data_IF_275881893745
#
_entry.id   IF_275881893745
#
_cell.length_a   1.000
_cell.length_b   1.000
_cell.length_c   1.000
_cell.angle_alpha   90.00
_cell.angle_beta   90.00
_cell.angle_gamma   90.00
#
_symmetry.space_group_name_H-M   'P 1'
#
loop_
_entity.id
_entity.type
_entity.pdbx_description
1 polymer ?
#
# COMPACT_ATOMS: atom_id res chain seq x y z
N UNK A 1 -10.32 22.27 -52.37
CA UNK A 1 -10.07 21.59 -50.63
C UNK A 1 -11.20 20.88 -50.64
N UNK A 2 -10.63 19.43 -50.70
CA UNK A 2 -11.70 17.99 -50.58
C UNK A 2 -12.34 17.67 -49.43
N UNK A 3 -13.79 17.17 -49.75
CA UNK A 3 -14.73 17.15 -48.49
C UNK A 3 -14.90 15.71 -49.04
N UNK A 4 -14.31 14.37 -48.34
CA UNK A 4 -14.50 13.07 -48.79
C UNK A 4 -16.19 12.95 -47.44
N UNK A 5 -16.75 12.55 -48.35
CA UNK A 5 -18.04 11.88 -47.51
C UNK A 5 -17.39 10.07 -47.65
N UNK A 6 -17.46 9.69 -46.58
CA UNK A 6 -17.77 8.01 -46.32
C UNK A 6 -18.61 7.55 -46.05
N UNK A 7 -19.50 6.65 -47.24
CA UNK A 7 -20.60 6.04 -46.52
C UNK A 7 -20.25 4.37 -46.69
N UNK A 8 -20.39 3.88 -45.49
CA UNK A 8 -19.63 2.21 -45.40
C UNK A 8 -20.91 1.35 -44.65
N UNK A 9 -21.79 1.18 -46.14
CA UNK A 9 -23.14 -0.08 -46.21
C UNK A 9 -22.48 -1.45 -45.37
N UNK A 10 -22.81 -1.64 -44.46
CA UNK A 10 -23.44 -2.75 -43.74
C UNK A 10 -23.61 -4.27 -44.83
N UNK A 11 -23.21 -5.17 -45.24
CA UNK A 11 -23.53 -6.33 -46.05
C UNK A 11 -24.40 -7.04 -45.14
N UNK A 12 -25.32 -7.29 -45.95
CA UNK A 12 -26.79 -8.30 -45.31
C UNK A 12 -26.64 -9.67 -46.32
N UNK A 13 -26.40 -11.06 -45.55
CA UNK A 13 -26.99 -12.18 -45.74
C UNK A 13 -26.49 -12.96 -44.91
N UNK A 14 -27.29 -14.47 -45.05
CA UNK A 14 -28.56 -14.51 -45.72
C UNK A 14 -29.96 -14.90 -44.49
N UNK A 15 -30.91 -14.98 -44.76
CA UNK A 15 -32.12 -16.08 -44.72
C UNK A 15 -32.19 -17.50 -45.05
N UNK A 16 -31.94 -18.14 -43.88
CA UNK A 16 -32.02 -19.86 -44.49
C UNK A 16 -33.53 -20.10 -43.77
N UNK A 17 -34.48 -20.66 -44.40
CA UNK A 17 -35.51 -21.08 -44.01
C UNK A 17 -35.71 -22.69 -43.58
N UNK A 18 -35.99 -22.64 -42.56
CA UNK A 18 -36.62 -24.01 -41.85
C UNK A 18 -38.03 -24.08 -41.88
N UNK A 19 -38.05 -25.14 -42.05
CA UNK A 19 -39.82 -26.02 -41.88
C UNK A 19 -39.53 -27.50 -41.67
N UNK A 20 -40.15 -28.07 -40.87
CA UNK A 20 -40.37 -28.62 -40.30
C UNK A 20 -40.41 -29.71 -38.64
N UNK A 21 -39.22 -29.67 -38.03
CA UNK A 21 -39.28 -31.01 -37.22
C UNK A 21 -40.27 -30.96 -35.73
N UNK A 22 -40.85 -31.75 -36.03
CA UNK A 22 -41.46 -31.77 -34.79
C UNK A 22 -40.64 -32.13 -33.26
N UNK A 23 -41.71 -31.02 -32.31
CA UNK A 23 -41.96 -31.64 -31.21
C UNK A 23 -40.79 -32.49 -30.22
N UNK A 24 -39.61 -31.44 -29.60
CA UNK A 24 -38.94 -31.58 -27.96
C UNK A 24 -38.35 -30.30 -27.79
N UNK A 25 -38.37 -29.04 -28.44
CA UNK A 25 -37.76 -27.95 -28.02
C UNK A 25 -37.89 -27.29 -27.68
N UNK A 26 -39.51 -26.90 -27.73
CA UNK A 26 -40.17 -25.67 -27.81
C UNK A 26 -40.70 -25.60 -26.08
N UNK A 27 -41.11 -26.81 -25.66
CA UNK A 27 -41.34 -27.22 -24.25
C UNK A 27 -40.73 -27.40 -22.84
N UNK A 28 -39.18 -27.19 -23.14
CA UNK A 28 -37.98 -27.18 -22.30
C UNK A 28 -37.70 -25.73 -22.47
N UNK A 29 -37.76 -25.18 -23.46
CA UNK A 29 -37.21 -23.28 -23.29
C UNK A 29 -38.59 -22.71 -22.60
N UNK A 30 -40.18 -23.35 -23.15
CA UNK A 30 -41.19 -22.38 -22.47
C UNK A 30 -40.92 -23.48 -20.91
N UNK A 31 -40.48 -24.20 -20.64
CA UNK A 31 -40.63 -24.78 -18.84
C UNK A 31 -39.74 -23.93 -18.15
N UNK A 32 -38.37 -23.75 -18.72
CA UNK A 32 -37.66 -23.16 -17.83
C UNK A 32 -37.93 -21.41 -17.86
N UNK A 33 -38.35 -20.60 -19.32
CA UNK A 33 -38.98 -19.30 -18.59
C UNK A 33 -40.22 -19.65 -17.89
N UNK A 34 -41.51 -20.26 -17.97
CA UNK A 34 -42.37 -20.72 -16.97
C UNK A 34 -42.06 -21.06 -15.45
N UNK A 35 -40.74 -21.75 -15.34
CA UNK A 35 -40.51 -21.68 -13.80
C UNK A 35 -39.73 -20.67 -13.30
N UNK A 36 -38.62 -20.14 -14.37
CA UNK A 36 -38.41 -18.37 -13.85
C UNK A 36 -39.50 -17.34 -13.64
N UNK A 37 -40.97 -17.34 -14.46
CA UNK A 37 -42.32 -16.86 -14.15
C UNK A 37 -42.95 -17.17 -12.85
N UNK A 38 -42.62 -18.60 -12.43
CA UNK A 38 -43.37 -18.57 -11.19
C UNK A 38 -42.89 -17.73 -9.88
N UNK A 39 -41.85 -17.60 -10.27
CA UNK A 39 -41.37 -16.66 -8.78
C UNK A 39 -42.26 -15.24 -8.90
N UNK A 40 -42.76 -14.48 -9.99
CA UNK A 40 -43.57 -13.09 -9.82
C UNK A 40 -45.22 -13.52 -10.12
N UNK A 41 -45.55 -15.41 -9.97
CA UNK A 41 -46.57 -15.19 -9.57
C UNK A 41 -47.43 -15.89 -8.51
N UNK A 42 -46.21 -15.94 -7.37
CA UNK A 42 -46.47 -15.65 -6.32
C UNK A 42 -47.17 -14.87 -5.34
N UNK A 43 -47.68 -14.65 -4.56
CA UNK A 43 -48.72 -13.67 -3.77
C UNK A 43 -47.82 -12.94 -2.92
N UNK A 44 -47.04 -13.77 -2.58
CA UNK A 44 -45.71 -13.05 -1.84
C UNK A 44 -44.47 -12.95 -2.85
N UNK A 45 -44.59 -12.42 -3.77
CA UNK A 45 -42.76 -11.71 -4.41
C UNK A 45 -42.61 -10.40 -4.13
N UNK A 46 -41.78 -10.81 -3.69
CA UNK A 46 -40.81 -8.95 -2.94
C UNK A 46 -40.03 -9.04 -4.70
N UNK A 47 -40.31 -8.20 -5.05
CA UNK A 47 -39.55 -7.44 -6.03
C UNK A 47 -38.33 -6.71 -5.77
N UNK A 48 -38.44 -6.18 -4.25
CA UNK A 48 -37.02 -5.57 -3.96
C UNK A 48 -35.92 -6.53 -3.27
N UNK A 49 -36.48 -7.85 -3.03
CA UNK A 49 -35.71 -8.96 -2.28
C UNK A 49 -35.02 -9.39 -3.35
N UNK A 50 -35.74 -10.14 -5.00
CA UNK A 50 -35.36 -10.46 -6.20
C UNK A 50 -34.47 -9.43 -6.67
N UNK A 51 -34.38 -8.18 -6.41
CA UNK A 51 -33.40 -7.24 -7.21
C UNK A 51 -32.23 -7.10 -6.67
N UNK A 52 -32.38 -7.11 -5.42
CA UNK A 52 -31.22 -7.07 -4.36
C UNK A 52 -30.44 -8.49 -4.42
N UNK A 53 -30.82 -9.06 -4.79
CA UNK A 53 -30.71 -10.58 -4.63
C UNK A 53 -29.96 -11.03 -5.79
N UNK A 54 -30.23 -10.11 -6.91
CA UNK A 54 -29.69 -9.86 -8.14
C UNK A 54 -28.49 -9.25 -8.65
N UNK A 55 -28.97 -7.86 -7.93
CA UNK A 55 -27.74 -7.17 -7.86
C UNK A 55 -26.33 -7.40 -7.10
N UNK A 56 -26.58 -8.02 -5.77
CA UNK A 56 -25.75 -8.74 -4.51
C UNK A 56 -24.94 -9.30 -5.63
N UNK A 57 -25.47 -10.61 -6.42
CA UNK A 57 -24.73 -11.36 -7.23
C UNK A 57 -24.27 -10.99 -7.91
N UNK A 58 -24.63 -9.50 -8.91
CA UNK A 58 -23.90 -8.73 -10.05
C UNK A 58 -22.16 -8.33 -9.34
N UNK A 59 -22.83 -7.75 -8.17
CA UNK A 59 -21.47 -7.01 -7.85
C UNK A 59 -20.59 -7.63 -7.18
N UNK A 60 -21.01 -9.01 -6.55
CA UNK A 60 -19.87 -9.78 -6.29
C UNK A 60 -19.20 -10.36 -7.28
N UNK A 61 -20.03 -10.79 -8.83
CA UNK A 61 -19.35 -11.31 -9.84
C UNK A 61 -18.49 -9.99 -10.25
N UNK A 62 -18.89 -9.17 -9.94
CA UNK A 62 -18.08 -7.50 -10.83
C UNK A 62 -16.78 -7.48 -10.00
N UNK A 63 -16.84 -7.46 -8.26
CA UNK A 63 -15.86 -7.69 -7.47
C UNK A 63 -14.70 -8.81 -8.43
N UNK A 64 -15.73 -9.98 -8.38
CA UNK A 64 -14.19 -11.37 -8.48
C UNK A 64 -13.85 -11.11 -10.11
N UNK A 65 -14.63 -10.57 -10.93
CA UNK A 65 -13.66 -9.78 -12.19
C UNK A 65 -13.26 -8.90 -12.03
N UNK A 66 -13.05 -7.86 -11.53
CA UNK A 66 -12.14 -7.24 -11.23
C UNK A 66 -11.01 -6.90 -10.36
N UNK A 67 -11.32 -8.29 -9.28
CA UNK A 67 -9.84 -9.20 -8.93
C UNK A 67 -9.01 -10.57 -9.44
N UNK A 68 -9.54 -10.35 -10.14
CA UNK A 68 -9.45 -11.21 -11.56
C UNK A 68 -8.36 -10.96 -12.53
N UNK A 69 -9.05 -9.52 -13.22
CA UNK A 69 -8.28 -8.74 -14.08
C UNK A 69 -6.51 -8.46 -13.28
N UNK A 70 -7.10 -7.51 -11.95
CA UNK A 70 -6.04 -6.97 -11.42
C UNK A 70 -4.58 -7.77 -11.22
N UNK A 71 -5.35 -9.31 -10.90
CA UNK A 71 -4.38 -10.23 -10.62
C UNK A 71 -3.66 -11.01 -11.81
N UNK A 72 -4.73 -10.97 -13.11
CA UNK A 72 -3.41 -11.04 -14.35
C UNK A 72 -2.81 -10.14 -14.86
N UNK A 73 -3.04 -8.72 -14.71
CA UNK A 73 -2.08 -7.72 -14.75
C UNK A 73 -0.93 -7.92 -14.03
N UNK A 74 -1.16 -8.23 -12.75
CA UNK A 74 0.10 -8.42 -11.61
C UNK A 74 1.01 -10.00 -12.36
N UNK A 75 -0.08 -10.85 -12.82
CA UNK A 75 0.67 -11.90 -13.85
C UNK A 75 1.58 -11.96 -14.74
N UNK A 76 1.10 -11.11 -15.57
CA UNK A 76 1.46 -10.42 -16.90
C UNK A 76 2.96 -9.56 -16.16
N UNK A 77 2.44 -8.59 -15.38
CA UNK A 77 4.02 -7.80 -15.51
C UNK A 77 5.05 -9.15 -14.84
N UNK A 78 4.83 -9.54 -13.72
CA UNK A 78 5.59 -10.62 -12.97
C UNK A 78 6.35 -11.07 -14.31
N UNK A 79 5.68 -12.26 -14.90
CA UNK A 79 6.14 -12.93 -16.16
C UNK A 79 6.86 -12.36 -16.64
N UNK A 80 6.76 -10.87 -17.24
CA UNK A 80 7.56 -10.01 -18.27
C UNK A 80 9.02 -10.16 -17.64
N UNK A 81 8.81 -9.61 -16.12
CA UNK A 81 10.14 -9.54 -15.34
C UNK A 81 11.08 -10.68 -15.45
N UNK A 82 10.71 -11.75 -15.45
CA UNK A 82 11.01 -13.09 -15.44
C UNK A 82 11.77 -12.96 -16.57
N UNK A 83 10.95 -12.86 -17.95
CA UNK A 83 11.54 -13.11 -19.04
C UNK A 83 12.66 -12.38 -19.40
N UNK A 84 12.28 -10.29 -18.91
CA UNK A 84 13.57 -9.91 -18.90
C UNK A 84 15.15 -10.37 -17.91
N UNK A 85 14.67 -11.52 -16.89
CA UNK A 85 15.61 -11.75 -15.84
C UNK A 85 16.46 -12.87 -16.98
N UNK A 86 15.86 -13.43 -17.47
CA UNK A 86 15.76 -14.94 -17.99
C UNK A 86 16.66 -14.45 -19.08
N UNK A 87 16.81 -13.20 -20.11
CA UNK A 87 17.58 -12.69 -20.70
C UNK A 87 18.49 -12.22 -20.28
N UNK A 88 18.72 -11.59 -19.33
CA UNK A 88 19.86 -10.92 -18.90
C UNK A 88 20.54 -12.21 -18.36
N UNK A 89 20.07 -13.34 -17.76
CA UNK A 89 21.32 -14.33 -17.28
C UNK A 89 21.65 -15.27 -18.34
N UNK A 90 20.94 -15.42 -19.78
CA UNK A 90 21.55 -16.02 -20.84
C UNK A 90 22.71 -14.89 -21.23
N UNK A 91 22.68 -13.46 -20.83
CA UNK A 91 23.61 -12.81 -21.44
C UNK A 91 25.14 -13.11 -20.72
N UNK A 92 24.52 -13.17 -19.38
CA UNK A 92 25.88 -13.49 -17.76
C UNK A 92 27.19 -15.08 -18.61
N UNK A 93 25.75 -15.64 -18.75
CA UNK A 93 26.19 -17.30 -19.24
C UNK A 93 27.12 -16.83 -20.48
N UNK A 94 26.81 -16.30 -21.55
CA UNK A 94 27.39 -16.12 -22.23
C UNK A 94 29.05 -15.32 -22.46
N UNK A 95 28.78 -13.91 -21.61
CA UNK A 95 29.80 -13.67 -21.30
C UNK A 95 30.92 -14.30 -20.42
N UNK A 96 30.54 -15.39 -19.26
CA UNK A 96 31.09 -16.42 -18.58
C UNK A 96 31.56 -17.47 -19.47
N UNK A 97 31.20 -17.56 -20.50
CA UNK A 97 31.59 -18.78 -21.49
C UNK A 97 32.53 -18.20 -22.80
N UNK A 98 32.26 -16.79 -22.98
CA UNK A 98 33.43 -15.78 -23.07
C UNK A 98 34.98 -15.59 -22.76
N UNK A 99 34.62 -15.63 -21.03
CA UNK A 99 35.92 -15.35 -20.04
C UNK A 99 36.47 -16.84 -19.87
N UNK A 100 35.50 -17.67 -19.78
CA UNK A 100 36.28 -19.57 -19.62
C UNK A 100 36.60 -19.68 -20.84
N UNK A 101 36.52 -19.23 -22.08
CA UNK A 101 37.31 -19.18 -23.21
C UNK A 101 38.60 -18.85 -23.74
N UNK A 102 38.87 -17.25 -22.79
CA UNK A 102 40.14 -16.56 -22.52
C UNK A 102 40.83 -17.31 -21.89
N UNK A 103 40.01 -17.50 -20.53
CA UNK A 103 40.93 -18.61 -19.52
C UNK A 103 41.67 -19.85 -20.19
N UNK A 104 40.68 -20.77 -20.69
CA UNK A 104 41.50 -21.73 -21.84
C UNK A 104 42.56 -20.96 -22.55
N UNK A 105 42.16 -20.59 -23.36
CA UNK A 105 43.32 -19.90 -24.20
C UNK A 105 44.63 -19.09 -22.94
N UNK A 106 44.51 -18.47 -22.59
CA UNK A 106 45.82 -18.60 -21.14
C UNK A 106 46.82 -19.92 -20.69
N UNK A 107 45.55 -20.48 -20.82
CA UNK A 107 46.22 -21.95 -19.98
C UNK A 107 46.99 -23.27 -20.93
N UNK A 108 46.23 -22.43 -22.16
CA UNK A 108 47.35 -23.32 -23.52
C UNK A 108 48.20 -22.76 -23.78
N UNK A 109 48.27 -21.24 -23.80
CA UNK A 109 49.09 -20.57 -24.24
C UNK A 109 50.66 -19.92 -23.34
N UNK A 110 50.32 -20.35 -21.90
CA UNK A 110 51.05 -20.33 -20.66
C UNK A 110 51.98 -22.19 -20.68
N UNK A 111 52.83 -22.25 -21.76
CA UNK A 111 53.69 -23.66 -21.54
C UNK A 111 54.48 -23.15 -20.04
N UNK A 112 54.19 -24.22 -19.41
CA UNK A 112 55.11 -23.57 -17.40
C UNK A 112 55.98 -24.73 -17.51
N UNK A 113 57.06 -24.65 -18.48
CA UNK A 113 57.77 -25.44 -18.66
C UNK A 113 59.18 -25.40 -19.20
N UNK A 114 59.49 -23.89 -17.79
CA UNK A 114 61.14 -23.52 -17.79
C UNK A 114 61.14 -22.26 -16.87
N UNK A 115 61.64 -23.18 -15.27
CA UNK A 115 61.99 -22.39 -14.59
C UNK A 115 62.84 -23.47 -13.79
N UNK A 116 64.23 -23.13 -14.07
CA UNK A 116 64.93 -23.94 -13.39
C UNK A 116 65.38 -23.86 -12.21
N UNK A 117 65.41 -25.02 -10.74
CA UNK A 117 65.70 -24.73 -9.70
C UNK A 117 66.82 -24.86 -9.56
N UNK A 118 67.45 -24.31 -8.40
CA UNK A 118 68.63 -23.78 -8.25
C UNK A 118 69.15 -22.17 -8.05
N UNK A 119 69.59 -22.08 -6.64
CA UNK A 119 70.85 -21.73 -6.16
C UNK A 119 70.53 -21.03 -4.53
N UNK A 120 71.21 -21.95 -3.94
CA UNK A 120 71.40 -21.75 -2.31
C UNK A 120 72.76 -20.82 -2.64
N UNK A 121 72.46 -19.20 -1.44
CA UNK A 121 73.45 -18.31 -1.88
C UNK A 121 73.48 -17.42 -0.66
N UNK A 122 74.20 -17.80 0.69
CA UNK A 122 74.68 -17.69 1.66
C UNK A 122 75.25 -15.90 1.48
N UNK A 123 74.58 -14.82 1.93
CA UNK A 123 75.31 -13.61 2.87
C UNK A 123 74.62 -13.55 3.96
N UNK A 124 74.82 -13.25 5.25
CA UNK A 124 75.05 -12.72 6.61
C UNK A 124 74.82 -11.16 6.46
N UNK A 125 74.11 -10.50 7.36
CA UNK A 125 73.92 -9.52 7.89
C UNK A 125 72.87 -9.31 8.68
N UNK A 126 73.43 -9.36 10.51
CA UNK A 126 73.44 -8.79 11.09
C UNK A 126 71.45 -8.33 11.40
N UNK A 127 70.92 -9.61 12.01
CA UNK A 127 69.46 -8.59 12.33
C UNK A 127 69.77 -8.73 14.15
N UNK A 128 69.24 -7.73 14.68
CA UNK A 128 69.04 -7.38 16.26
C UNK A 128 67.89 -8.44 16.59
N UNK A 129 68.08 -8.86 17.68
CA UNK A 129 67.56 -9.99 18.13
C UNK A 129 65.94 -9.53 18.33
N UNK A 130 65.26 -9.54 17.47
CA UNK A 130 63.63 -9.80 17.49
C UNK A 130 63.57 -11.11 17.76
N UNK A 131 62.84 -11.25 18.52
CA UNK A 131 62.46 -12.71 19.43
C UNK A 131 61.35 -13.13 18.30
N UNK A 132 62.15 -14.46 17.36
CA UNK A 132 60.85 -15.29 16.56
C UNK A 132 60.08 -15.79 17.43
N UNK A 133 59.10 -14.94 18.00
CA UNK A 133 58.12 -15.64 19.35
C UNK A 133 57.14 -15.70 18.29
N UNK A 134 56.73 -17.08 17.91
CA UNK A 134 55.50 -17.51 17.25
C UNK A 134 54.10 -16.84 17.85
N UNK A 135 53.36 -15.91 17.05
CA UNK A 135 52.15 -15.10 17.47
C UNK A 135 51.31 -15.81 18.30
N UNK A 136 50.80 -15.43 19.18
CA UNK A 136 49.90 -16.39 20.12
C UNK A 136 48.37 -16.39 19.19
N UNK A 137 47.62 -16.88 19.30
CA UNK A 137 46.18 -17.58 18.69
C UNK A 137 45.31 -16.01 18.69
N UNK A 138 45.57 -15.02 19.61
CA UNK A 138 45.09 -13.85 19.96
C UNK A 138 45.33 -12.84 18.58
N UNK A 139 46.70 -12.76 18.43
CA UNK A 139 48.04 -12.24 17.67
C UNK A 139 47.58 -12.45 16.44
N UNK A 140 47.47 -13.84 15.93
CA UNK A 140 46.99 -14.37 14.90
C UNK A 140 45.57 -14.30 14.44
N UNK A 141 44.41 -14.37 15.02
CA UNK A 141 43.19 -13.35 14.92
C UNK A 141 43.25 -12.39 14.31
N UNK A 142 44.12 -11.40 15.62
CA UNK A 142 43.56 -10.15 14.74
C UNK A 142 44.15 -9.59 13.53
N UNK A 143 45.01 -10.22 13.22
CA UNK A 143 45.38 -9.96 12.00
C UNK A 143 44.70 -10.40 10.86
N UNK A 144 44.16 -11.75 11.00
CA UNK A 144 43.40 -12.38 10.52
C UNK A 144 41.82 -11.85 10.14
N UNK A 145 41.68 -11.03 11.11
CA UNK A 145 39.96 -10.73 11.00
C UNK A 145 39.57 -9.79 10.09
N UNK A 146 40.30 -8.35 9.89
CA UNK A 146 39.71 -7.81 8.66
C UNK A 146 39.76 -8.21 7.00
N UNK A 147 40.75 -8.95 6.89
CA UNK A 147 40.36 -9.77 5.58
C UNK A 147 39.33 -10.28 5.81
N UNK A 148 39.11 -11.49 7.32
CA UNK A 148 37.90 -12.49 6.95
C UNK A 148 36.25 -11.67 6.87
N UNK A 149 36.80 -10.40 7.27
CA UNK A 149 35.72 -9.41 7.61
C UNK A 149 35.16 -9.04 6.23
N UNK A 150 36.17 -8.23 5.52
CA UNK A 150 35.93 -7.93 3.37
C UNK A 150 35.44 -9.30 3.07
N UNK A 151 35.81 -10.17 3.36
CA UNK A 151 35.11 -12.05 2.91
C UNK A 151 34.16 -11.31 3.02
N UNK A 152 33.40 -11.63 4.67
CA UNK A 152 32.03 -11.59 4.65
C UNK A 152 31.44 -10.72 4.29
N UNK A 153 31.71 -9.37 4.12
CA UNK A 153 31.20 -8.10 3.50
C UNK A 153 31.29 -8.49 1.92
N UNK A 154 32.04 -8.51 1.04
CA UNK A 154 31.99 -9.23 -0.18
C UNK A 154 30.86 -10.11 -0.68
N UNK A 155 30.49 -11.32 0.59
CA UNK A 155 29.91 -12.33 0.33
C UNK A 155 27.88 -11.84 0.95
N UNK A 156 27.87 -10.62 1.26
CA UNK A 156 27.00 -10.08 1.68
C UNK A 156 25.85 -11.12 3.07
N UNK A 157 27.12 -12.14 3.55
CA UNK A 157 26.55 -12.71 4.96
C UNK A 157 26.52 -11.57 5.88
N UNK A 158 25.60 -10.64 6.53
CA UNK A 158 25.13 -10.07 7.30
C UNK A 158 25.54 -10.51 8.42
N UNK A 159 24.74 -11.54 8.97
CA UNK A 159 24.67 -12.08 10.25
C UNK A 159 25.69 -12.68 10.87
N UNK A 160 26.39 -13.07 10.07
CA UNK A 160 28.29 -13.38 10.66
C UNK A 160 28.98 -12.63 10.39
N UNK A 161 28.73 -11.52 9.89
CA UNK A 161 29.74 -10.14 10.25
C UNK A 161 29.36 -9.45 11.26
N UNK A 162 27.81 -9.50 11.60
CA UNK A 162 27.81 -9.27 12.99
C UNK A 162 28.31 -10.31 14.09
N UNK A 163 28.29 -11.35 14.04
CA UNK A 163 28.72 -12.11 14.81
C UNK A 163 30.29 -12.03 15.48
N UNK A 164 30.58 -12.22 14.21
CA UNK A 164 32.67 -11.75 13.74
C UNK A 164 32.94 -10.41 14.54
N UNK A 165 32.13 -9.21 14.71
CA UNK A 165 31.71 -8.03 14.97
C UNK A 165 31.70 -8.13 16.69
N UNK A 166 30.97 -8.85 16.64
CA UNK A 166 30.37 -8.99 18.14
C UNK A 166 31.61 -9.84 19.49
N UNK A 167 31.79 -10.87 18.53
CA UNK A 167 33.00 -11.49 19.10
C UNK A 167 34.66 -10.91 19.19
N UNK A 168 35.14 -9.90 18.03
CA UNK A 168 35.91 -8.58 18.32
C UNK A 168 35.68 -7.88 19.32
N UNK A 169 35.15 -7.41 19.52
CA UNK A 169 34.51 -6.50 20.93
C UNK A 169 34.62 -7.02 21.91
N UNK A 170 34.08 -7.95 22.56
CA UNK A 170 33.75 -9.33 22.96
C UNK A 170 35.85 -9.57 23.61
N UNK A 171 36.49 -10.13 22.95
CA UNK A 171 38.08 -10.25 22.98
C UNK A 171 38.81 -8.65 22.94
N UNK A 172 38.58 -7.67 22.45
CA UNK A 172 38.87 -6.44 23.00
C UNK A 172 38.76 -6.22 24.46
N UNK A 173 37.46 -6.61 24.88
CA UNK A 173 37.01 -6.07 26.52
C UNK A 173 38.24 -6.77 27.27
N UNK A 174 38.16 -8.18 26.59
CA UNK A 174 39.22 -9.59 27.66
C UNK A 174 40.35 -9.10 27.17
N UNK A 175 40.96 -8.58 26.24
CA UNK A 175 42.37 -7.86 26.46
C UNK A 175 42.81 -6.74 26.85
N UNK A 176 42.32 -6.44 27.20
CA UNK A 176 41.56 -4.88 28.02
C UNK A 176 42.00 -5.10 29.30
N UNK A 177 41.37 -6.30 30.00
CA UNK A 177 40.91 -6.69 31.62
C UNK A 177 42.52 -7.34 31.70
N UNK A 178 42.90 -8.14 30.60
CA UNK A 178 43.87 -9.82 30.85
C UNK A 178 45.40 -8.22 30.92
N UNK A 179 45.27 -7.43 30.03
CA UNK A 179 46.26 -6.95 29.58
C UNK A 179 47.19 -7.62 28.71
N UNK A 180 46.41 -8.15 27.82
CA UNK A 180 47.12 -9.38 26.30
C UNK A 180 47.82 -8.80 25.60
N UNK A 181 47.49 -7.62 25.59
CA UNK A 181 47.90 -6.86 24.08
C UNK A 181 48.65 -5.58 24.23
N UNK A 182 49.71 -5.21 23.57
CA UNK A 182 50.38 -3.86 23.38
C UNK A 182 48.45 -2.52 23.12
N UNK A 183 48.86 -1.83 23.96
CA UNK A 183 48.62 -0.30 23.52
C UNK A 183 48.10 0.13 22.47
N UNK A 184 48.86 0.33 21.60
CA UNK A 184 49.02 0.13 19.97
C UNK A 184 47.91 -0.57 19.14
N UNK A 185 48.31 -1.79 19.41
CA UNK A 185 47.41 -2.91 18.90
C UNK A 185 45.87 -3.22 19.44
N UNK A 186 45.68 -2.79 20.50
CA UNK A 186 44.42 -2.44 20.77
C UNK A 186 43.53 -1.55 20.12
N UNK A 187 43.90 -0.38 20.03
CA UNK A 187 44.38 0.83 19.42
C UNK A 187 43.77 0.76 17.61
N UNK A 188 44.63 0.00 16.99
CA UNK A 188 44.59 -0.34 15.89
C UNK A 188 42.97 -1.66 15.92
N UNK A 189 42.95 -2.07 16.38
CA UNK A 189 42.10 -3.24 16.57
C UNK A 189 40.58 -2.44 16.34
N UNK A 190 40.64 -1.52 17.45
CA UNK A 190 39.19 -0.85 18.01
C UNK A 190 38.83 -0.26 16.76
N UNK A 191 39.85 0.66 15.70
CA UNK A 191 40.01 1.26 14.78
C UNK A 191 39.19 0.22 13.27
N UNK A 192 39.90 -0.62 13.43
CA UNK A 192 39.36 -1.72 12.26
C UNK A 192 37.90 -2.39 12.78
N UNK A 193 37.57 -2.64 13.81
CA UNK A 193 36.59 -2.89 14.34
C UNK A 193 34.96 -1.62 13.94
N UNK A 194 35.85 -0.28 14.50
CA UNK A 194 34.44 0.69 14.04
C UNK A 194 34.45 0.65 12.52
N UNK A 195 35.82 1.25 12.09
CA UNK A 195 35.73 1.41 10.09
C UNK A 195 35.08 -0.13 9.40
N UNK A 196 35.08 -1.08 10.15
CA UNK A 196 34.04 -2.13 9.41
C UNK A 196 32.29 -2.03 9.74
N UNK A 197 32.22 -1.52 11.29
CA UNK A 197 30.99 -1.32 11.35
C UNK A 197 30.36 -0.48 10.92
N UNK A 198 30.98 0.96 10.21
CA UNK A 198 30.57 1.48 9.56
C UNK A 198 30.29 1.13 8.10
N UNK A 199 31.28 0.52 7.49
CA UNK A 199 31.11 0.15 6.01
C UNK A 199 29.71 -1.01 6.00
N UNK A 200 29.74 -1.68 6.94
CA UNK A 200 28.40 -2.24 7.23
C UNK A 200 27.13 -1.88 7.09
N UNK A 201 27.06 -0.75 8.08
CA UNK A 201 25.82 -0.05 8.33
C UNK A 201 25.66 0.39 6.79
N UNK A 202 27.18 1.17 6.22
CA UNK A 202 26.74 1.91 4.86
C UNK A 202 25.85 0.69 3.76
N UNK A 203 26.53 -0.40 3.93
CA UNK A 203 25.89 -1.28 2.86
C UNK A 203 24.68 -1.91 2.79
N UNK A 204 24.31 -1.83 4.43
CA UNK A 204 22.63 -2.11 4.88
C UNK A 204 21.94 -0.83 4.68
N UNK A 205 22.13 0.37 4.65
CA UNK A 205 21.59 1.30 4.50
C UNK A 205 21.16 1.43 2.81
N UNK A 206 22.05 1.55 2.12
CA UNK A 206 22.14 1.48 0.53
C UNK A 206 21.07 0.51 -0.16
N UNK A 207 21.34 -1.16 0.65
CA UNK A 207 20.35 -2.03 0.51
C UNK A 207 18.93 -1.47 1.04
N UNK A 208 18.81 -1.18 2.12
CA UNK A 208 17.85 -0.78 2.58
C UNK A 208 17.07 0.61 1.40
N UNK A 209 17.81 1.24 0.93
CA UNK A 209 17.05 2.62 0.29
C UNK A 209 16.44 1.78 -0.94
N UNK A 210 16.86 0.34 -1.91
CA UNK A 210 16.50 -0.12 -2.76
C UNK A 210 14.81 -0.42 -3.02
N UNK A 211 14.31 0.12 -4.36
CA UNK A 211 12.82 -0.12 -4.38
C UNK A 211 12.29 -1.45 -4.25
N UNK A 212 13.24 -2.48 -4.56
CA UNK A 212 13.36 -4.07 -4.24
C UNK A 212 13.15 -5.02 -2.74
N UNK A 213 13.62 -3.84 -1.86
CA UNK A 213 13.97 -4.17 -0.29
C UNK A 213 12.34 -3.79 0.38
N UNK A 214 12.17 -4.58 0.54
CA UNK A 214 10.60 -4.33 1.40
C UNK A 214 10.36 -5.25 2.64
N UNK A 215 9.24 -5.30 3.45
CA UNK A 215 8.90 -5.88 4.35
C UNK A 215 9.98 -6.85 5.34
N UNK A 216 9.98 -8.07 4.97
CA UNK A 216 11.09 -8.85 5.83
C UNK A 216 12.23 -8.49 5.87
N UNK A 217 13.25 -7.98 4.44
CA UNK A 217 14.40 -7.58 4.26
C UNK A 217 14.77 -5.93 4.53
N UNK A 218 13.97 -5.28 4.24
CA UNK A 218 13.88 -3.98 5.16
C UNK A 218 14.20 -4.03 6.78
N UNK A 219 13.18 -4.83 7.20
CA UNK A 219 13.26 -5.46 8.69
C UNK A 219 14.35 -5.56 9.57
N UNK A 220 14.84 -6.89 8.78
CA UNK A 220 16.25 -7.46 8.87
C UNK A 220 17.23 -6.40 8.36
N UNK A 221 17.21 -5.52 8.03
CA UNK A 221 18.43 -4.45 7.33
C UNK A 221 18.01 -3.55 8.65
N UNK A 222 16.79 -3.08 9.01
CA UNK A 222 16.74 -1.99 10.57
C UNK A 222 17.45 -2.88 11.75
N UNK A 223 17.06 -3.98 11.83
CA UNK A 223 17.47 -4.84 12.68
C UNK A 223 19.55 -5.56 12.67
N UNK A 224 20.32 -5.21 11.86
CA UNK A 224 21.08 -5.05 11.78
C UNK A 224 21.79 -3.85 12.12
N UNK A 225 21.24 -2.90 11.16
CA UNK A 225 21.80 -1.65 11.96
C UNK A 225 21.59 -1.20 13.39
N UNK A 226 20.78 -1.81 14.08
CA UNK A 226 20.42 -1.43 15.41
C UNK A 226 21.18 -2.29 16.10
N UNK A 227 21.45 -3.57 15.78
CA UNK A 227 23.08 -4.44 16.64
C UNK A 227 23.93 -3.48 16.30
N UNK A 228 24.21 -2.86 15.11
CA UNK A 228 25.53 -2.25 15.09
C UNK A 228 25.59 -1.01 15.98
N UNK A 229 24.81 -0.33 16.41
CA UNK A 229 24.40 0.81 17.49
C UNK A 229 23.69 2.04 16.83
N UNK A 230 23.47 1.75 15.40
CA UNK A 230 23.15 2.58 14.64
C UNK A 230 21.48 2.98 14.70
N UNK A 231 21.10 2.67 15.78
CA UNK A 231 19.00 2.69 15.85
C UNK A 231 18.62 3.42 15.00
N UNK A 232 19.11 4.96 15.50
CA UNK A 232 18.36 6.35 15.14
C UNK A 232 18.28 6.33 13.27
N UNK A 233 19.49 5.78 12.73
CA UNK A 233 20.03 5.91 11.11
C UNK A 233 18.63 4.48 10.81
N UNK A 234 18.78 3.64 11.33
CA UNK A 234 17.67 1.92 11.12
C UNK A 234 16.93 2.72 11.05
N UNK A 235 15.86 3.37 12.26
CA UNK A 235 14.35 3.88 12.42
C UNK A 235 14.14 5.20 11.26
N UNK A 236 14.93 5.92 11.07
CA UNK A 236 14.81 6.76 9.91
C UNK A 236 14.65 6.40 8.57
N UNK A 237 15.47 5.41 8.35
CA UNK A 237 15.60 4.30 6.83
C UNK A 237 14.35 3.31 7.13
N UNK A 238 14.05 2.76 8.10
CA UNK A 238 12.54 2.07 7.92
C UNK A 238 11.52 2.99 7.44
N UNK A 239 11.33 4.06 8.19
CA UNK A 239 9.63 5.09 7.86
C UNK A 239 10.08 5.65 6.14
N UNK A 240 11.50 6.06 6.11
CA UNK A 240 11.03 6.28 4.92
C UNK A 240 11.17 5.47 3.64
N UNK A 241 11.87 4.07 3.69
CA UNK A 241 11.54 3.19 2.95
C UNK A 241 9.69 2.98 2.65
N UNK A 242 9.02 3.26 3.90
CA UNK A 242 7.68 2.87 4.16
C UNK A 242 6.77 4.64 3.37
N UNK A 243 7.45 5.49 3.76
CA UNK A 243 7.21 6.71 2.99
C UNK A 243 7.84 6.80 1.42
N UNK A 244 8.63 6.21 0.81
CA UNK A 244 8.59 6.57 -0.82
C UNK A 244 7.52 5.40 -1.48
N UNK A 245 7.26 4.50 -0.68
CA UNK A 245 6.46 3.31 -0.79
C UNK A 245 4.87 4.08 -0.83
N UNK A 246 4.47 4.39 0.17
CA UNK A 246 3.42 5.31 0.34
C UNK A 246 3.17 5.96 -0.62
N UNK A 247 4.24 7.10 -1.16
CA UNK A 247 4.10 8.17 -2.17
C UNK A 247 3.70 7.27 -3.71
N UNK A 248 4.35 6.35 -4.13
CA UNK A 248 4.59 5.42 -5.01
C UNK A 248 2.92 5.16 -5.17
N UNK A 249 2.51 4.57 -4.28
CA UNK A 249 0.87 4.03 -4.46
C UNK A 249 -0.06 4.80 -4.87
N UNK A 250 0.54 5.89 -3.74
CA UNK A 250 -0.85 7.34 -4.08
C UNK A 250 -0.44 7.85 -5.00
N UNK A 251 0.17 7.74 -6.10
CA UNK A 251 0.41 8.18 -7.50
C UNK A 251 -0.50 7.15 -8.50
N UNK A 252 -0.65 6.13 -7.82
CA UNK A 252 -1.79 5.28 -8.75
C UNK A 252 -3.06 5.72 -8.45
N UNK A 253 -3.71 6.18 -7.33
CA UNK A 253 -4.65 6.63 -7.24
C UNK A 253 -5.53 7.89 -7.54
N UNK A 254 -5.90 7.99 -8.63
CA UNK A 254 -6.99 9.17 -9.13
C UNK A 254 -8.03 9.20 -8.42
N UNK A 255 -8.38 10.84 -8.37
CA UNK A 255 -9.26 11.19 -8.82
C UNK A 255 -10.70 10.88 -9.44
N UNK A 256 -11.44 10.38 -9.66
CA UNK A 256 -12.42 9.88 -10.32
C UNK A 256 -14.07 10.68 -10.35
N UNK A 257 -14.40 11.62 -11.87
CA UNK A 257 -15.53 12.78 -11.44
C UNK A 257 -16.96 11.57 -11.36
N UNK A 258 -16.93 10.17 -10.76
CA UNK A 258 -17.88 9.24 -10.92
C UNK A 258 -18.70 8.96 -10.09
N UNK A 259 -17.64 9.37 -8.85
CA UNK A 259 -18.40 9.31 -7.27
C UNK A 259 -17.94 10.89 -6.44
N UNK A 260 -19.40 11.30 -5.72
CA UNK A 260 -18.48 12.40 -4.74
C UNK A 260 -17.81 12.82 -4.04
N UNK A 261 -16.52 12.26 -4.88
CA UNK A 261 -14.95 11.94 -3.56
C UNK A 261 -15.30 10.54 -2.89
N UNK A 262 -16.24 9.54 -2.53
CA UNK A 262 -16.39 8.98 -1.52
C UNK A 262 -15.44 7.16 -1.90
N UNK A 263 -15.41 7.00 -3.39
CA UNK A 263 -14.37 6.00 -3.70
C UNK A 263 -13.19 6.46 -3.56
N UNK A 264 -12.54 7.55 -4.14
CA UNK A 264 -11.31 8.12 -3.85
C UNK A 264 -10.56 8.45 -2.50
N UNK A 265 -11.91 8.36 -1.63
CA UNK A 265 -11.63 8.59 0.06
C UNK A 265 -11.06 7.30 0.32
N UNK A 266 -11.85 6.20 -0.17
CA UNK A 266 -11.67 4.93 0.34
C UNK A 266 -10.22 4.21 0.11
N UNK A 267 -10.08 4.71 -1.15
CA UNK A 267 -8.98 3.89 -1.56
C UNK A 267 -7.52 4.89 -1.39
N UNK A 268 -7.81 5.57 -1.43
CA UNK A 268 -6.37 7.00 -0.85
C UNK A 268 -6.50 6.31 1.15
N UNK A 269 -7.94 6.43 1.87
CA UNK A 269 -7.88 6.34 2.79
C UNK A 269 -7.25 4.62 3.30
N UNK A 270 -7.53 3.65 2.33
CA UNK A 270 -6.93 2.10 2.89
C UNK A 270 -5.47 2.33 2.54
N UNK A 271 -5.00 3.04 1.47
CA UNK A 271 -3.46 2.52 1.31
C UNK A 271 -2.72 3.33 2.41
N UNK A 272 -2.90 4.58 2.69
CA UNK A 272 -2.49 5.15 3.75
C UNK A 272 -2.57 4.90 5.49
N UNK A 273 -3.88 4.60 5.59
CA UNK A 273 -3.66 3.79 7.05
C UNK A 273 -3.02 2.22 6.92
N UNK A 274 -3.19 1.79 5.89
CA UNK A 274 -2.16 0.45 5.64
C UNK A 274 -0.93 0.67 5.72
N UNK A 275 -0.48 1.52 4.96
CA UNK A 275 1.03 1.59 4.86
C UNK A 275 1.74 2.30 6.58
N UNK A 276 1.22 3.12 7.12
CA UNK A 276 0.99 3.11 8.19
C UNK A 276 1.12 1.96 9.40
N UNK A 277 0.31 1.38 9.46
CA UNK A 277 -0.18 0.35 10.10
C UNK A 277 1.29 -1.14 9.86
N UNK A 278 1.99 -0.91 8.65
CA UNK A 278 2.68 -1.84 8.42
C UNK A 278 3.97 -0.93 9.23
N UNK A 279 4.45 -0.01 9.16
CA UNK A 279 5.62 1.01 9.54
C UNK A 279 5.59 1.16 11.08
N UNK A 280 4.28 0.67 11.44
CA UNK A 280 4.22 0.64 13.04
C UNK A 280 4.88 -0.78 13.73
N UNK A 281 4.08 -1.60 12.81
CA UNK A 281 4.39 -3.36 12.96
C UNK A 281 5.76 -3.46 13.04
N UNK A 282 6.57 -3.01 11.67
CA UNK A 282 8.08 -2.80 11.53
C UNK A 282 8.97 -2.49 12.47
N UNK A 283 8.80 -1.73 12.51
CA UNK A 283 9.07 -0.40 13.95
C UNK A 283 8.66 -1.30 15.32
N UNK A 284 7.45 -1.45 15.62
CA UNK A 284 7.46 -2.49 16.78
C UNK A 284 8.45 -3.56 16.59
N UNK A 285 8.75 -4.74 15.86
CA UNK A 285 9.24 -5.43 16.00
C UNK A 285 11.09 -5.25 15.90
N UNK A 286 11.70 -4.32 15.41
CA UNK A 286 12.94 -4.05 15.63
C UNK A 286 13.50 -3.78 16.75
N UNK A 287 12.41 -2.22 17.38
CA UNK A 287 12.86 -1.07 18.23
C UNK A 287 12.13 -1.32 19.66
N UNK A 288 11.02 -1.93 19.48
CA UNK A 288 9.82 -2.24 20.67
C UNK A 288 9.39 -0.57 21.02
N UNK A 289 9.80 0.12 22.37
CA UNK A 289 8.73 1.34 21.91
C UNK A 289 10.20 2.49 21.92
N UNK A 290 11.41 2.41 21.68
CA UNK A 290 12.64 3.39 21.98
C UNK A 290 11.94 4.79 21.31
N UNK A 291 10.98 4.19 19.53
CA UNK A 291 10.77 5.67 18.74
C UNK A 291 9.38 5.63 18.81
N UNK A 292 8.53 5.41 19.96
CA UNK A 292 7.22 5.95 19.99
C UNK A 292 6.85 7.08 19.77
N UNK A 293 7.52 8.09 19.87
CA UNK A 293 7.60 9.20 19.64
C UNK A 293 7.62 10.18 18.34
N UNK A 294 8.35 9.63 17.52
CA UNK A 294 9.12 9.76 16.27
C UNK A 294 7.31 8.87 15.06
N UNK A 295 7.16 7.83 15.96
CA UNK A 295 6.12 7.12 15.25
C UNK A 295 4.57 7.92 15.04
N UNK A 296 4.36 8.65 16.57
CA UNK A 296 3.23 9.18 15.97
C UNK A 296 3.51 10.43 15.65
N UNK A 297 4.57 11.05 15.33
CA UNK A 297 4.57 12.60 14.71
C UNK A 297 5.18 11.83 12.94
N UNK A 298 5.50 10.76 12.67
CA UNK A 298 5.35 10.44 11.30
C UNK A 298 4.16 9.96 10.90
N UNK A 299 2.89 9.45 11.65
CA UNK A 299 1.83 8.50 11.25
C UNK A 299 0.86 10.19 11.58
N UNK A 300 1.19 11.39 12.29
CA UNK A 300 0.57 12.69 11.90
C UNK A 300 0.45 13.30 10.97
N UNK A 301 1.82 13.32 10.16
CA UNK A 301 2.30 13.83 9.47
C UNK A 301 1.38 13.20 7.76
N UNK A 302 1.51 12.06 8.14
CA UNK A 302 0.84 11.19 7.09
C UNK A 302 -0.49 11.77 6.65
N UNK A 303 -1.74 11.31 8.11
CA UNK A 303 -2.87 11.62 8.15
C UNK A 303 -2.86 13.10 7.66
N UNK A 304 -2.26 14.14 8.03
CA UNK A 304 -2.37 15.24 7.55
C UNK A 304 -2.28 15.48 6.58
N UNK A 305 -1.40 14.70 5.52
CA UNK A 305 -1.15 14.38 3.88
C UNK A 305 -2.08 14.35 3.25
N UNK A 306 -2.39 13.28 3.40
CA UNK A 306 -4.27 12.37 3.52
C UNK A 306 -4.94 13.34 3.24
N UNK A 307 -5.40 14.37 4.54
CA UNK A 307 -6.51 14.90 4.79
C UNK A 307 -6.40 16.16 3.55
N UNK A 308 -5.29 16.54 3.71
CA UNK A 308 -5.01 17.92 2.50
C UNK A 308 -5.64 17.15 1.13
N UNK A 309 -5.08 15.90 0.89
CA UNK A 309 -5.65 15.08 -0.67
C UNK A 309 -7.09 15.47 -1.09
N UNK A 310 -7.86 14.64 0.27
CA UNK A 310 -9.21 14.51 0.80
C UNK A 310 -10.16 15.70 0.21
N UNK A 311 -9.54 17.10 0.90
CA UNK A 311 -9.95 18.24 0.97
C UNK A 311 -10.05 18.73 -0.40
N UNK A 312 -9.08 18.27 -0.95
CA UNK A 312 -8.59 19.24 -2.34
C UNK A 312 -9.61 18.58 -3.33
N UNK A 313 -9.85 16.91 -3.44
CA UNK A 313 -10.32 16.29 -4.43
C UNK A 313 -11.69 15.48 -4.28
N UNK A 314 -11.90 15.33 -3.30
CA UNK A 314 -13.12 14.76 -2.60
C UNK A 314 -14.27 16.14 -1.55
N UNK A 315 -13.84 16.60 -0.98
CA UNK A 315 -14.39 17.89 -0.13
C UNK A 315 -15.09 18.82 -0.97
N UNK A 316 -13.77 19.52 -1.91
CA UNK A 316 -14.42 21.20 -1.70
C UNK A 316 -15.11 21.33 -2.57
N UNK A 317 -15.37 20.58 -3.71
CA UNK A 317 -16.48 20.89 -4.99
C UNK A 317 -17.88 20.00 -3.95
N UNK A 318 -17.64 18.93 -2.98
CA UNK A 318 -18.93 18.94 -2.49
C UNK A 318 -19.86 19.69 -1.21
N UNK A 319 -18.47 20.13 -0.90
CA UNK A 319 -18.78 21.19 0.13
C UNK A 319 -19.22 22.57 0.00
N UNK A 320 -18.76 22.95 -1.75
CA UNK A 320 -19.26 24.48 -2.38
C UNK A 320 -20.89 24.22 -2.82
N UNK A 321 -21.07 23.15 -2.95
CA UNK A 321 -22.56 22.64 -3.55
C UNK A 321 -23.78 22.57 -2.85
N UNK A 322 -23.26 22.67 -1.47
CA UNK A 322 -24.12 21.69 -0.38
C UNK A 322 -24.39 20.42 0.13
N UNK A 323 -23.28 19.78 -0.94
CA UNK A 323 -23.49 18.24 -1.00
C UNK A 323 -23.18 17.72 0.47
N UNK A 324 -23.69 18.20 1.56
CA UNK A 324 -23.60 17.34 2.45
C UNK A 324 -23.33 16.15 2.78
N UNK A 325 -23.83 15.34 2.58
CA UNK A 325 -24.25 13.78 2.53
C UNK A 325 -22.97 13.38 2.09
N UNK A 326 -22.60 13.75 0.83
CA UNK A 326 -21.10 12.98 0.30
C UNK A 326 -19.97 13.92 1.16
N UNK A 327 -19.99 15.01 1.67
CA UNK A 327 -18.94 15.58 2.50
C UNK A 327 -18.75 14.17 3.87
N UNK A 328 -19.72 14.07 4.53
CA UNK A 328 -20.10 13.13 5.47
C UNK A 328 -19.03 11.88 5.08
N UNK A 329 -19.48 11.38 4.29
CA UNK A 329 -19.59 9.99 3.74
C UNK A 329 -18.06 9.90 3.60
N UNK A 330 -17.41 10.83 2.88
CA UNK A 330 -15.83 10.83 2.95
C UNK A 330 -15.14 11.20 4.16
N UNK A 331 -15.93 11.65 5.14
CA UNK A 331 -15.35 11.67 6.43
C UNK A 331 -15.22 10.93 7.58
N UNK A 332 -16.35 9.65 7.41
CA UNK A 332 -16.87 8.73 7.71
C UNK A 332 -15.64 7.42 7.83
N UNK A 333 -15.61 6.95 6.15
CA UNK A 333 -15.00 6.40 5.33
C UNK A 333 -13.02 6.73 6.21
N UNK A 334 -12.65 7.83 6.39
CA UNK A 334 -11.25 8.46 6.69
C UNK A 334 -11.39 8.05 7.73
N UNK A 335 -12.17 8.27 9.10
CA UNK A 335 -12.62 8.33 10.27
C UNK A 335 -12.67 6.76 10.85
N UNK A 336 -13.30 5.75 10.05
CA UNK A 336 -13.63 4.14 10.04
C UNK A 336 -12.24 3.30 9.98
N UNK A 337 -11.28 3.90 8.28
CA UNK A 337 -10.23 3.19 8.73
C UNK A 337 -9.06 4.37 10.06
N UNK A 338 -8.86 5.21 9.86
CA UNK A 338 -8.40 5.76 11.15
C UNK A 338 -8.60 5.14 12.54
N UNK A 339 -9.39 4.92 13.16
CA UNK A 339 -10.18 4.25 14.21
C UNK A 339 -9.80 2.82 14.44
N UNK A 340 -9.88 2.18 13.00
CA UNK A 340 -9.09 0.18 13.28
C UNK A 340 -7.35 0.84 13.23
N UNK A 341 -6.82 1.61 12.72
CA UNK A 341 -5.32 1.75 13.25
C UNK A 341 -5.05 2.05 14.84
N UNK A 342 -6.27 2.49 15.42
CA UNK A 342 -6.03 3.23 16.73
C UNK A 342 -6.67 2.43 17.73
N UNK A 343 -7.44 1.24 17.35
CA UNK A 343 -7.82 0.23 18.17
C UNK A 343 -6.70 -0.36 18.69
N UNK A 344 -5.32 -0.71 17.61
CA UNK A 344 -4.54 -1.56 17.84
C UNK A 344 -3.24 -1.05 18.44
N UNK A 345 -2.98 0.31 17.67
CA UNK A 345 -1.83 1.33 18.55
C UNK A 345 -2.12 2.34 19.30
N UNK A 346 -1.70 2.79 19.75
CA UNK A 346 -1.94 3.55 21.02
C UNK A 346 -1.49 5.35 20.38
N UNK A 347 -2.43 5.02 19.59
CA UNK A 347 -2.79 6.70 18.61
C UNK A 347 -3.72 7.62 18.46
N UNK A 348 -3.52 8.65 18.07
CA UNK A 348 -4.60 9.28 17.91
C UNK A 348 -5.40 10.07 16.87
N UNK A 349 -5.04 9.87 15.70
CA UNK A 349 -5.23 10.26 14.37
C UNK A 349 -6.47 10.70 14.01
N UNK A 350 -7.71 10.40 14.73
CA UNK A 350 -9.16 10.71 14.50
C UNK A 350 -9.07 12.15 14.80
N UNK A 351 -8.73 12.34 16.39
CA UNK A 351 -8.80 13.95 16.40
C UNK A 351 -8.11 14.70 15.08
N UNK A 352 -6.75 14.68 15.05
CA UNK A 352 -6.45 15.41 13.58
C UNK A 352 -7.38 15.43 12.59
N UNK A 353 -7.72 14.13 12.31
CA UNK A 353 -8.78 13.95 10.54
C UNK A 353 -10.13 15.19 10.86
N UNK A 354 -10.44 14.75 11.99
CA UNK A 354 -11.85 15.58 12.64
C UNK A 354 -11.57 16.77 12.53
N UNK A 355 -10.32 17.42 13.42
CA UNK A 355 -10.07 19.09 13.12
C UNK A 355 -10.09 19.30 11.94
N UNK A 356 -9.09 19.02 10.76
CA UNK A 356 -8.83 19.14 9.36
C UNK A 356 -10.08 19.49 8.45
N UNK A 357 -11.00 18.35 8.66
CA UNK A 357 -12.32 18.08 7.79
C UNK A 357 -13.37 18.89 8.27
N UNK A 358 -13.34 19.47 9.45
CA UNK A 358 -14.59 20.41 10.36
C UNK A 358 -15.04 21.28 9.53
N UNK A 359 -14.37 22.49 8.65
CA UNK A 359 -14.53 23.17 7.81
C UNK A 359 -14.81 22.89 6.52
N UNK A 360 -14.69 22.22 6.23
CA UNK A 360 -15.50 21.82 4.97
C UNK A 360 -16.80 21.02 5.08
N UNK A 361 -17.08 20.22 6.72
CA UNK A 361 -18.55 19.71 6.66
C UNK A 361 -19.17 21.15 7.26
N UNK A 362 -18.88 21.82 8.16
CA UNK A 362 -19.33 23.42 8.49
C UNK A 362 -20.11 23.73 7.02
N UNK A 363 -18.74 24.03 5.76
CA UNK A 363 -19.59 24.54 5.07
C UNK A 363 -20.38 23.97 3.76
N UNK A 364 -20.25 22.72 3.88
CA UNK A 364 -21.47 21.71 3.34
C UNK A 364 -22.40 21.78 4.19
N UNK A 365 -22.78 21.80 5.45
CA UNK A 365 -24.01 22.31 6.13
C UNK A 365 -24.61 23.61 5.87
N UNK A 366 -23.81 24.61 5.63
CA UNK A 366 -23.97 25.74 5.95
C UNK A 366 -25.00 26.09 4.20
N UNK A 367 -24.15 25.82 3.17
CA UNK A 367 -24.25 25.50 1.77
C UNK A 367 -25.32 24.81 1.85
N UNK A 368 -25.99 23.69 2.00
CA UNK A 368 -27.05 22.91 1.95
C UNK A 368 -28.45 23.60 2.81
N UNK A 369 -28.38 24.09 3.84
CA UNK A 369 -29.10 24.60 4.02
C UNK A 369 -29.55 26.10 4.00
N UNK A 370 -29.11 26.85 3.13
CA UNK A 370 -28.78 27.84 2.14
C UNK A 370 -29.83 27.52 1.00
N UNK A 371 -29.14 26.46 0.51
CA UNK A 371 -30.32 25.95 -0.91
C UNK A 371 -31.36 25.31 -0.60
N UNK A 372 -31.95 24.51 0.68
CA UNK A 372 -33.18 24.12 1.43
C UNK A 372 -33.86 25.38 1.56
N UNK A 373 -33.14 26.82 2.04
CA UNK A 373 -33.95 27.72 2.10
C UNK A 373 -34.53 28.34 0.91
N UNK A 374 -33.65 28.47 -0.10
CA UNK A 374 -33.66 28.91 -1.47
C UNK A 374 -35.03 28.32 -2.16
N UNK A 375 -34.69 26.97 -2.12
CA UNK A 375 -35.69 26.08 -2.87
C UNK A 375 -37.01 26.03 -2.13
N UNK A 376 -37.27 26.46 -1.02
CA UNK A 376 -38.29 26.47 0.13
C UNK A 376 -39.09 27.54 -0.87
N UNK A 377 -38.39 28.56 -0.38
CA UNK A 377 -39.16 30.19 -0.65
C UNK A 377 -39.59 29.64 -2.31
N UNK A 378 -38.37 29.45 -3.60
CA UNK A 378 -39.40 28.97 -4.51
C UNK A 378 -40.54 28.09 -4.84
N UNK A 379 -40.70 27.07 -4.05
CA UNK A 379 -41.50 26.16 -3.97
C UNK A 379 -42.53 26.84 -3.42
N UNK A 380 -42.58 27.60 -2.40
CA UNK A 380 -43.40 28.23 -1.59
C UNK A 380 -44.11 29.24 -2.72
N UNK A 381 -43.54 30.37 -3.10
CA UNK A 381 -44.05 30.81 -4.32
C UNK A 381 -44.92 30.73 -5.58
N UNK A 382 -44.05 29.44 -5.85
CA UNK A 382 -44.89 28.65 -7.18
C UNK A 382 -46.01 27.86 -6.40
N UNK A 383 -46.57 27.61 -5.57
CA UNK A 383 -47.62 26.52 -5.05
C UNK A 383 -48.84 26.98 -5.49
N UNK A 384 -49.75 26.49 -5.53
CA UNK A 384 -51.22 26.14 -5.65
C UNK A 384 -52.09 26.82 -4.33
N UNK A 385 -51.04 26.11 -3.29
CA UNK A 385 -51.46 25.88 -2.21
C UNK A 385 -52.58 24.73 -1.99
N UNK A 386 -52.65 24.06 -2.75
CA UNK A 386 -53.63 22.78 -3.32
C UNK A 386 -53.02 21.37 -2.40
N UNK A 387 -54.42 21.33 -1.45
CA UNK A 387 -54.08 19.50 -0.80
C UNK A 387 -54.10 18.40 -1.77
N UNK A 388 -52.87 17.76 -1.39
CA UNK A 388 -53.01 16.80 -2.33
C UNK A 388 -52.36 15.49 -1.68
N UNK A 389 -52.52 14.67 -2.42
CA UNK A 389 -51.85 12.83 -1.50
C UNK A 389 -50.43 12.91 -2.21
N UNK A 390 -49.62 12.62 -1.14
CA UNK A 390 -48.28 12.17 -1.80
C UNK A 390 -48.36 11.76 -2.97
N UNK A 391 -47.41 12.24 -4.23
CA UNK A 391 -47.32 11.44 -5.08
C UNK A 391 -46.74 9.72 -5.14
N UNK A 392 -47.53 8.50 -5.62
CA UNK A 392 -47.71 7.29 -5.47
C UNK A 392 -46.69 6.73 -6.05
N UNK A 393 -45.94 7.21 -6.50
CA UNK A 393 -44.34 7.01 -7.43
C UNK A 393 -42.95 7.46 -6.64
N UNK A 394 -42.80 7.71 -5.71
CA UNK A 394 -41.51 8.23 -5.02
C UNK A 394 -41.49 6.90 -4.76
N UNK A 395 -40.53 5.88 -5.07
CA UNK A 395 -39.73 5.02 -4.46
C UNK A 395 -38.73 5.48 -3.81
N UNK A 396 -39.11 5.91 -2.10
CA UNK A 396 -38.01 5.87 -1.49
C UNK A 396 -38.09 4.90 -0.62
N UNK A 397 -36.75 3.99 -1.86
CA UNK A 397 -35.82 3.17 -1.28
C UNK A 397 -35.26 3.22 0.13
N UNK A 398 -35.69 2.85 1.29
CA UNK A 398 -35.28 2.93 2.71
C UNK A 398 -36.82 2.09 3.40
N UNK A 399 -36.20 1.32 3.92
CA UNK A 399 -37.46 0.23 4.64
C UNK A 399 -37.44 1.26 6.21
N UNK A 400 -38.61 1.75 6.41
CA UNK A 400 -39.34 2.35 7.53
C UNK A 400 -40.47 1.38 7.64
N UNK A 401 -40.42 0.80 8.93
CA UNK A 401 -41.66 -0.13 9.81
C UNK A 401 -42.74 -0.07 9.14
N UNK A 402 -43.47 -1.22 9.09
CA UNK A 402 -44.77 -1.71 8.74
C UNK A 402 -45.50 -1.28 10.17
N UNK A 403 -45.55 0.41 10.96
CA UNK A 403 -46.27 0.51 11.43
C UNK A 403 -47.01 2.48 11.38
N UNK A 404 -48.22 2.37 10.18
CA UNK A 404 -49.02 3.08 10.21
C UNK A 404 -49.84 2.67 8.56
N UNK A 405 -50.78 2.27 8.94
CA UNK A 405 -52.21 1.73 8.20
C UNK A 405 -53.05 3.53 8.74
N UNK A 406 -52.16 4.65 8.45
CA UNK A 406 -53.10 6.03 9.40
C UNK A 406 -52.86 6.66 8.16
N UNK A 407 -54.07 7.42 8.05
CA UNK A 407 -54.07 8.40 7.18
C UNK A 407 -52.89 9.69 6.73
N UNK A 408 -52.15 9.42 5.55
CA UNK A 408 -51.31 10.14 5.10
C UNK A 408 -51.95 11.73 4.74
N UNK A 409 -51.74 12.28 5.99
CA UNK A 409 -52.31 14.08 5.62
C UNK A 409 -52.19 14.74 4.23
N UNK A 410 -53.15 14.99 3.81
CA UNK A 410 -53.08 15.53 2.69
C UNK A 410 -51.74 16.97 2.95
N UNK A 411 -51.00 17.19 1.79
CA UNK A 411 -50.18 18.29 2.33
C UNK A 411 -50.15 19.18 0.92
N UNK A 412 -50.00 20.50 0.80
CA UNK A 412 -49.57 20.94 -0.53
C UNK A 412 -48.34 20.21 -1.36
N UNK A 413 -48.21 20.35 -2.87
CA UNK A 413 -46.83 20.35 -3.35
C UNK A 413 -45.88 20.64 -2.70
N UNK A 414 -45.77 21.82 -2.32
CA UNK A 414 -44.36 22.41 -1.89
C UNK A 414 -44.26 21.56 -0.39
N UNK A 415 -45.07 21.58 0.35
CA UNK A 415 -44.99 20.68 1.80
C UNK A 415 -44.44 19.50 1.40
N UNK A 416 -44.78 18.50 0.48
CA UNK A 416 -44.14 17.23 0.16
C UNK A 416 -42.71 17.07 -0.01
N UNK A 417 -42.36 18.23 -0.99
CA UNK A 417 -41.02 18.33 -1.33
C UNK A 417 -39.94 18.50 -0.30
N UNK A 418 -40.79 19.98 0.74
CA UNK A 418 -39.79 19.98 1.66
C UNK A 418 -39.80 18.99 2.77
N UNK A 419 -40.49 18.11 3.10
CA UNK A 419 -40.97 17.27 3.94
C UNK A 419 -39.53 15.85 3.33
N UNK A 420 -39.35 15.70 1.96
CA UNK A 420 -37.91 14.94 1.37
C UNK A 420 -37.25 15.53 1.87
N UNK A 421 -36.51 17.00 1.13
CA UNK A 421 -35.34 17.67 1.40
C UNK A 421 -35.01 17.73 2.75
N UNK A 422 -36.05 18.17 3.45
CA UNK A 422 -35.68 17.35 5.67
C UNK A 422 -35.38 16.20 5.67
N UNK A 423 -35.80 15.35 5.14
CA UNK A 423 -35.12 14.16 5.70
C UNK A 423 -33.72 13.52 5.50
N UNK A 424 -33.55 13.83 4.09
CA UNK A 424 -31.66 13.87 3.82
C UNK A 424 -31.26 14.98 4.85
N UNK A 425 -31.35 15.73 5.58
CA UNK A 425 -31.01 16.28 6.61
C UNK A 425 -30.77 15.86 7.63
N UNK A 426 -31.93 14.73 8.20
CA UNK A 426 -32.06 14.15 9.46
C UNK A 426 -30.84 12.95 9.69
N UNK A 427 -30.43 12.43 8.48
CA UNK A 427 -29.98 11.18 8.20
C UNK A 427 -28.52 11.72 8.56
N UNK A 428 -28.30 12.90 8.30
CA UNK A 428 -27.23 13.36 8.49
C UNK A 428 -26.56 14.35 9.61
N UNK A 429 -28.12 14.43 10.54
CA UNK A 429 -27.90 15.02 11.78
C UNK A 429 -27.58 13.91 12.59
N UNK A 430 -28.36 12.51 12.51
CA UNK A 430 -27.88 12.14 13.64
C UNK A 430 -26.40 11.34 13.62
N UNK A 431 -25.23 12.22 12.25
CA UNK A 431 -24.10 11.92 12.36
C UNK A 431 -23.37 12.80 13.02
N UNK A 432 -23.89 14.02 12.71
CA UNK A 432 -23.55 15.45 13.35
C UNK A 432 -23.19 15.34 15.16
N UNK A 433 -24.24 14.59 15.37
CA UNK A 433 -23.81 14.12 16.76
C UNK A 433 -22.75 13.26 17.58
N UNK A 434 -22.14 12.43 16.61
CA UNK A 434 -21.22 11.71 17.28
C UNK A 434 -19.60 12.62 16.65
N UNK A 435 -19.74 13.89 16.22
CA UNK A 435 -18.86 15.04 15.61
C UNK A 435 -18.82 15.64 16.90
N UNK A 436 -19.97 16.18 17.95
CA UNK A 436 -20.16 16.82 19.04
C UNK A 436 -19.33 15.91 20.19
N UNK A 437 -19.62 14.72 20.35
CA UNK A 437 -19.07 13.73 21.60
C UNK A 437 -17.87 13.62 21.55
N UNK A 438 -16.97 13.91 20.47
CA UNK A 438 -15.38 13.84 20.70
C UNK A 438 -14.59 14.89 20.68
#
# INVERSE_FOLDING_TARGET
MASAKSSRSRASAPSGAHQPNGGAGDQEAGVQLADKLKIFKTDNFDPDAYVQSKCQTMNEKFQVLTRTCAFYDAKCRTSKEISDLEGELLSIKNLLGAQTGLIRGLAEGVNIDSLPAGSEGSTENDISNVEDREPSELEKWVEEFPDMLEVLLAERRVDEALDALDEADRLVADAKQKQTLGTADLSSLQNAISDHRQKLADQLAEAACQSSTYGIELRAAAAALKRLGDGPRAHTLLLSAHDQRLQYNMQVIHPTNTSYGGAYTAALSQQVFSAIAQALNDSQAVFGDEYASELVIWSTIQAEAFAHLVKRYALASSAAAGGLRAAVECVQIAIGHCSLLEARWRLSLSSVLLKLFRPSVEQALDANLRRIEESTAALAAADDWILTYPPTGARTSNRASTVALGVQPKLSSSAHRFYLMVQVTDISTRMTNCFIFI
#
